data_IF_759972734044
#
_entry.id   IF_759972734044
#
_cell.length_a   1.000
_cell.length_b   1.000
_cell.length_c   1.000
_cell.angle_alpha   90.00
_cell.angle_beta   90.00
_cell.angle_gamma   90.00
#
_symmetry.space_group_name_H-M   'P 1'
#
loop_
_entity.id
_entity.type
_entity.pdbx_description
1 polymer ?
#
# COMPACT_ATOMS: atom_id res chain seq x y z
N UNK A 1 -32.28 -34.47 36.22
CA UNK A 1 -34.02 -34.71 35.59
C UNK A 1 -33.86 -32.92 34.20
N UNK A 2 -33.70 -33.47 33.84
CA UNK A 2 -33.81 -32.65 32.53
C UNK A 2 -35.30 -32.79 32.04
N UNK A 3 -36.44 -31.71 32.28
CA UNK A 3 -37.14 -31.29 31.58
C UNK A 3 -37.21 -30.60 29.99
N UNK A 4 -37.47 -31.05 28.63
CA UNK A 4 -37.57 -30.06 27.25
C UNK A 4 -38.71 -28.89 27.41
N UNK A 5 -38.55 -28.01 26.92
CA UNK A 5 -39.59 -26.75 26.33
C UNK A 5 -38.80 -27.06 24.26
N UNK A 6 -40.28 -26.72 24.07
CA UNK A 6 -40.51 -26.96 22.56
C UNK A 6 -39.66 -25.45 21.92
N UNK A 7 -39.24 -25.82 20.59
CA UNK A 7 -38.44 -24.74 19.45
C UNK A 7 -40.26 -23.85 19.04
N UNK A 8 -40.02 -23.28 18.54
CA UNK A 8 -41.06 -22.32 17.68
C UNK A 8 -40.27 -21.39 16.74
N UNK A 9 -39.80 -21.49 15.56
CA UNK A 9 -39.39 -20.42 14.61
C UNK A 9 -40.65 -19.55 14.36
N UNK A 10 -40.21 -18.00 14.50
CA UNK A 10 -40.95 -16.93 13.56
C UNK A 10 -40.26 -16.26 12.60
N UNK A 11 -40.90 -16.24 11.05
CA UNK A 11 -40.09 -16.08 9.78
C UNK A 11 -40.68 -14.57 9.72
N UNK A 12 -39.96 -13.45 10.13
CA UNK A 12 -40.97 -12.50 9.64
C UNK A 12 -40.16 -11.95 8.30
N UNK A 13 -40.73 -11.73 7.60
CA UNK A 13 -40.51 -10.70 6.16
C UNK A 13 -40.23 -9.26 6.36
N UNK A 14 -39.00 -9.07 5.93
CA UNK A 14 -38.75 -7.15 6.77
C UNK A 14 -38.57 -7.05 4.74
N UNK A 15 -39.47 -5.95 4.09
CA UNK A 15 -39.99 -5.63 3.21
C UNK A 15 -38.97 -3.95 2.87
N UNK A 16 -38.65 -3.57 2.07
CA UNK A 16 -37.89 -2.49 1.74
C UNK A 16 -39.09 -1.36 1.18
N UNK A 17 -38.74 -0.48 1.76
CA UNK A 17 -39.71 0.59 0.99
C UNK A 17 -38.89 1.72 -0.49
N UNK A 18 -39.32 1.77 -1.24
CA UNK A 18 -38.59 2.31 -2.72
C UNK A 18 -38.26 3.54 -2.07
N UNK A 19 -37.53 4.74 -2.41
CA UNK A 19 -37.55 6.22 -2.55
C UNK A 19 -37.45 6.54 -3.99
N UNK A 20 -38.72 6.91 -4.14
CA UNK A 20 -38.99 7.77 -5.65
C UNK A 20 -38.02 9.10 -5.69
N UNK A 21 -37.48 9.47 -6.74
CA UNK A 21 -36.64 10.43 -7.06
C UNK A 21 -37.24 11.01 -8.46
N UNK A 22 -37.99 12.51 -7.08
CA UNK A 22 -38.80 13.69 -7.77
C UNK A 22 -37.73 14.34 -8.57
N UNK A 23 -37.41 14.62 -9.79
CA UNK A 23 -36.57 15.96 -10.43
C UNK A 23 -37.53 16.98 -10.86
N UNK A 24 -37.04 17.95 -10.47
CA UNK A 24 -37.35 19.44 -10.83
C UNK A 24 -37.24 19.49 -12.51
N UNK A 25 -37.84 20.00 -13.19
CA UNK A 25 -37.35 20.75 -14.91
C UNK A 25 -37.03 21.88 -14.88
N UNK A 26 -36.18 22.24 -14.71
CA UNK A 26 -35.74 23.63 -15.84
C UNK A 26 -35.16 23.76 -16.73
N UNK A 27 -35.13 24.21 -18.08
CA UNK A 27 -34.94 23.79 -19.42
C UNK A 27 -34.03 25.12 -19.44
N UNK A 28 -32.84 24.93 -20.36
CA UNK A 28 -32.41 25.92 -21.39
C UNK A 28 -31.72 25.01 -22.67
N UNK A 29 -32.01 25.70 -23.56
CA UNK A 29 -31.71 25.01 -24.71
C UNK A 29 -30.69 25.63 -25.55
N UNK A 30 -30.02 24.60 -26.48
CA UNK A 30 -28.54 25.12 -27.25
C UNK A 30 -28.42 24.19 -27.52
N UNK A 31 -28.49 23.78 -28.88
CA UNK A 31 -27.82 23.21 -30.02
C UNK A 31 -26.78 21.90 -30.02
N UNK A 32 -27.17 20.64 -30.47
CA UNK A 32 -26.17 19.58 -31.35
C UNK A 32 -25.51 19.45 -32.93
N UNK A 33 -24.95 18.96 -32.82
CA UNK A 33 -24.85 18.08 -33.66
C UNK A 33 -23.80 16.86 -33.84
N UNK A 34 -23.76 15.68 -34.34
CA UNK A 34 -24.00 14.30 -33.72
C UNK A 34 -22.92 13.36 -34.32
N UNK A 35 -22.63 12.57 -32.95
CA UNK A 35 -22.39 11.15 -33.01
C UNK A 35 -23.07 10.00 -32.30
N UNK A 36 -23.68 9.46 -33.17
CA UNK A 36 -24.59 7.84 -32.70
C UNK A 36 -23.37 6.85 -32.56
N UNK A 37 -23.25 5.87 -31.41
CA UNK A 37 -23.07 5.13 -31.59
C UNK A 37 -23.81 3.92 -30.47
N UNK A 38 -24.57 2.74 -31.48
CA UNK A 38 -25.37 2.51 -30.73
C UNK A 38 -24.78 1.25 -29.40
N UNK A 39 -24.68 1.11 -28.21
CA UNK A 39 -24.65 0.25 -27.26
C UNK A 39 -25.64 -1.25 -27.21
N UNK A 40 -25.72 -2.07 -27.36
CA UNK A 40 -26.45 -3.13 -27.17
C UNK A 40 -26.01 -3.72 -25.87
N UNK A 41 -26.96 -3.63 -24.97
CA UNK A 41 -26.73 -4.83 -23.74
C UNK A 41 -26.18 -5.69 -23.92
N UNK A 42 -25.10 -6.70 -23.45
CA UNK A 42 -25.32 -7.93 -22.75
C UNK A 42 -24.49 -8.41 -21.54
N UNK A 43 -24.89 -8.25 -21.09
CA UNK A 43 -25.01 -8.45 -19.20
C UNK A 43 -23.94 -10.20 -19.72
N UNK A 44 -23.47 -10.92 -18.76
CA UNK A 44 -23.39 -11.94 -18.66
C UNK A 44 -22.74 -12.08 -17.48
N UNK A 45 -23.71 -13.35 -16.27
CA UNK A 45 -23.13 -13.62 -14.95
C UNK A 45 -22.68 -15.12 -15.39
N UNK A 46 -21.33 -15.50 -14.64
CA UNK A 46 -20.95 -17.17 -15.22
C UNK A 46 -21.75 -17.93 -13.68
N UNK A 47 -22.37 -18.45 -13.79
CA UNK A 47 -22.82 -19.75 -13.10
C UNK A 47 -21.59 -20.64 -13.41
N UNK A 48 -21.54 -21.02 -11.79
CA UNK A 48 -20.00 -22.16 -11.75
C UNK A 48 -20.70 -23.77 -11.62
N UNK A 49 -20.71 -24.63 -12.83
CA UNK A 49 -21.40 -26.16 -12.85
C UNK A 49 -19.91 -26.74 -12.44
N UNK A 50 -20.29 -27.80 -11.00
CA UNK A 50 -19.49 -28.70 -10.85
C UNK A 50 -19.40 -30.64 -11.72
N UNK A 51 -18.44 -30.82 -12.52
CA UNK A 51 -18.78 -32.61 -12.66
C UNK A 51 -17.91 -33.31 -11.68
N UNK A 52 -18.82 -33.99 -11.67
CA UNK A 52 -18.19 -35.40 -10.92
C UNK A 52 -17.90 -36.80 -12.42
N UNK A 53 -17.20 -37.31 -12.16
CA UNK A 53 -16.74 -38.29 -12.96
C UNK A 53 -17.68 -39.45 -12.37
N UNK A 54 -18.50 -40.09 -13.98
CA UNK A 54 -18.99 -41.34 -13.96
C UNK A 54 -18.40 -42.24 -15.19
N UNK A 55 -17.59 -43.35 -14.60
CA UNK A 55 -16.83 -44.50 -15.36
C UNK A 55 -18.17 -45.34 -16.31
N UNK A 56 -18.12 -45.82 -17.54
CA UNK A 56 -18.07 -47.09 -17.87
C UNK A 56 -17.89 -47.01 -19.02
N UNK A 57 -16.88 -48.34 -19.73
CA UNK A 57 -16.88 -49.54 -20.47
C UNK A 57 -17.62 -49.61 -22.12
N UNK A 58 -16.59 -49.57 -23.01
CA UNK A 58 -16.43 -50.62 -23.86
C UNK A 58 -17.47 -50.44 -24.90
N UNK A 59 -16.64 -50.71 -26.39
CA UNK A 59 -16.54 -51.18 -27.57
C UNK A 59 -17.82 -51.24 -28.85
N UNK A 60 -17.57 -51.06 -29.93
CA UNK A 60 -18.13 -51.71 -31.26
C UNK A 60 -18.67 -51.44 -32.14
N UNK A 61 -18.06 -51.21 -33.51
CA UNK A 61 -18.32 -51.17 -34.97
C UNK A 61 -19.55 -50.39 -35.55
N UNK A 62 -18.95 -49.43 -36.70
CA UNK A 62 -19.47 -49.05 -37.50
C UNK A 62 -20.86 -49.14 -37.88
N UNK A 63 -21.31 -48.10 -38.68
CA UNK A 63 -21.92 -47.96 -39.99
C UNK A 63 -22.20 -46.40 -40.52
N UNK A 64 -21.80 -46.55 -41.71
CA UNK A 64 -22.02 -45.16 -42.66
C UNK A 64 -23.70 -45.24 -43.09
N UNK A 65 -24.33 -44.20 -43.30
CA UNK A 65 -25.23 -43.74 -44.20
C UNK A 65 -25.43 -42.36 -43.99
N UNK A 66 -25.00 -41.63 -45.06
CA UNK A 66 -25.20 -40.35 -45.92
C UNK A 66 -26.83 -39.81 -45.54
N UNK A 67 -26.91 -38.71 -44.94
CA UNK A 67 -27.54 -37.34 -46.20
C UNK A 67 -27.94 -36.07 -45.54
N UNK A 68 -27.94 -34.95 -45.73
CA UNK A 68 -28.55 -33.67 -45.80
C UNK A 68 -27.93 -32.89 -44.65
N UNK A 69 -27.58 -32.27 -45.33
CA UNK A 69 -27.01 -30.52 -44.40
C UNK A 69 -28.36 -29.76 -43.41
N UNK A 70 -27.50 -29.55 -42.46
CA UNK A 70 -27.93 -28.29 -42.45
C UNK A 70 -26.80 -27.03 -41.88
N UNK A 71 -26.02 -26.68 -42.40
CA UNK A 71 -25.14 -25.83 -41.62
C UNK A 71 -25.72 -24.73 -41.61
N UNK A 72 -25.83 -25.23 -39.73
CA UNK A 72 -26.21 -23.78 -39.04
C UNK A 72 -24.60 -23.43 -38.79
N UNK A 73 -23.75 -22.68 -39.34
CA UNK A 73 -22.53 -21.70 -39.02
C UNK A 73 -22.72 -21.26 -37.81
N UNK A 74 -22.42 -22.00 -36.46
CA UNK A 74 -22.57 -21.11 -35.16
C UNK A 74 -21.63 -20.04 -35.75
N UNK A 75 -22.22 -18.66 -35.42
CA UNK A 75 -21.07 -17.54 -35.55
C UNK A 75 -19.47 -17.96 -34.77
N UNK A 76 -18.06 -17.57 -35.18
CA UNK A 76 -17.52 -17.84 -34.57
C UNK A 76 -17.30 -17.38 -32.83
N UNK A 77 -17.10 -18.33 -32.21
CA UNK A 77 -17.18 -17.51 -30.98
C UNK A 77 -16.03 -16.87 -31.11
N UNK A 78 -16.21 -15.22 -30.64
CA UNK A 78 -15.44 -14.57 -31.18
C UNK A 78 -14.33 -14.63 -29.67
N UNK A 79 -13.46 -15.55 -29.49
CA UNK A 79 -12.22 -15.73 -28.53
C UNK A 79 -11.97 -14.49 -27.89
N UNK A 80 -11.84 -14.05 -27.01
CA UNK A 80 -12.08 -13.36 -25.99
C UNK A 80 -10.52 -12.65 -26.27
N UNK A 81 -9.03 -13.54 -26.83
CA UNK A 81 -8.04 -13.26 -27.75
C UNK A 81 -8.29 -12.32 -28.82
N UNK A 82 -9.57 -12.07 -29.49
CA UNK A 82 -9.70 -11.16 -30.69
C UNK A 82 -10.49 -9.72 -30.00
N UNK A 83 -10.31 -9.27 -29.02
CA UNK A 83 -11.05 -7.91 -28.85
C UNK A 83 -9.48 -7.11 -28.81
N UNK A 84 -9.67 -5.87 -28.77
CA UNK A 84 -8.80 -5.25 -29.18
C UNK A 84 -8.04 -4.52 -28.06
N UNK A 85 -7.08 -4.12 -27.70
CA UNK A 85 -6.28 -4.04 -26.38
C UNK A 85 -7.29 -2.77 -25.68
N UNK A 86 -7.37 -1.88 -26.12
CA UNK A 86 -7.95 -0.80 -25.70
C UNK A 86 -9.74 -1.76 -24.55
N UNK A 87 -10.38 -2.58 -25.31
CA UNK A 87 -11.89 -3.03 -24.56
C UNK A 87 -10.83 -3.71 -23.75
N UNK A 88 -9.92 -4.70 -24.15
CA UNK A 88 -9.14 -5.23 -22.71
C UNK A 88 -8.64 -4.83 -21.39
N UNK A 89 -8.49 -3.77 -21.90
CA UNK A 89 -7.68 -2.70 -20.87
C UNK A 89 -9.10 -2.19 -20.50
N UNK A 90 -10.44 -1.19 -20.86
CA UNK A 90 -11.30 -1.37 -20.35
C UNK A 90 -11.97 -2.66 -19.55
N UNK A 91 -11.88 -4.06 -19.55
CA UNK A 91 -12.50 -4.86 -18.99
C UNK A 91 -11.75 -5.19 -17.66
N UNK A 92 -10.27 -4.79 -17.73
CA UNK A 92 -9.32 -5.46 -16.42
C UNK A 92 -9.28 -4.15 -15.62
N UNK A 93 -9.23 -3.22 -15.92
CA UNK A 93 -9.56 -1.83 -15.12
C UNK A 93 -11.12 -2.08 -14.17
N UNK A 94 -11.95 -2.85 -14.65
CA UNK A 94 -13.15 -3.18 -13.72
C UNK A 94 -13.29 -4.18 -13.12
N UNK A 95 -11.64 -5.21 -12.63
CA UNK A 95 -11.60 -6.44 -12.01
C UNK A 95 -10.60 -5.91 -10.98
N UNK A 96 -11.14 -6.77 -10.02
CA UNK A 96 -9.94 -6.21 -8.63
C UNK A 96 -8.21 -6.97 -9.22
N UNK A 97 -7.57 -6.37 -8.72
CA UNK A 97 -6.44 -6.32 -9.11
C UNK A 97 -5.94 -7.72 -8.50
N UNK A 98 -6.44 -8.68 -7.35
CA UNK A 98 -6.56 -9.84 -6.85
C UNK A 98 -6.53 -10.92 -7.64
N UNK A 99 -7.50 -10.78 -8.72
CA UNK A 99 -7.19 -12.00 -10.07
C UNK A 99 -5.81 -11.50 -11.19
N UNK A 100 -5.46 -10.07 -11.35
CA UNK A 100 -4.51 -10.26 -12.19
C UNK A 100 -3.42 -11.16 -12.49
N UNK A 101 -2.65 -12.02 -11.06
CA UNK A 101 -1.71 -13.34 -11.00
C UNK A 101 -2.27 -14.00 -11.82
N UNK A 102 -3.86 -14.28 -11.38
CA UNK A 102 -4.15 -15.65 -12.49
C UNK A 102 -4.94 -15.21 -14.13
N UNK A 103 -5.24 -13.94 -13.96
CA UNK A 103 -5.29 -13.47 -15.68
C UNK A 103 -3.88 -13.20 -16.83
N UNK A 104 -2.92 -13.49 -15.88
CA UNK A 104 -1.50 -13.18 -16.52
C UNK A 104 -0.63 -14.59 -16.53
N UNK A 105 -1.48 -15.74 -16.29
CA UNK A 105 -1.43 -17.13 -16.41
C UNK A 105 -1.86 -17.36 -18.03
N UNK A 106 -2.93 -16.80 -18.33
CA UNK A 106 -3.84 -16.85 -19.22
C UNK A 106 -2.77 -17.11 -20.89
N UNK A 107 -2.29 -15.76 -21.03
CA UNK A 107 -1.13 -15.72 -22.35
C UNK A 107 -0.65 -14.21 -21.84
N UNK A 108 0.24 -14.34 -22.95
CA UNK A 108 1.49 -13.42 -22.80
C UNK A 108 0.99 -12.03 -23.12
N UNK A 109 -0.14 -12.02 -23.98
CA UNK A 109 -0.90 -10.73 -24.00
C UNK A 109 -1.40 -9.83 -22.43
N UNK A 110 -2.11 -10.79 -21.85
CA UNK A 110 -2.83 -11.07 -20.47
C UNK A 110 -2.03 -10.26 -19.46
N UNK A 111 -0.51 -11.14 -19.98
CA UNK A 111 0.33 -10.72 -18.98
C UNK A 111 0.95 -9.15 -18.95
N UNK A 112 1.06 -9.10 -20.20
CA UNK A 112 1.83 -7.65 -20.77
C UNK A 112 0.71 -6.18 -20.19
N UNK A 113 -0.63 -6.69 -20.88
CA UNK A 113 -1.78 -5.54 -20.27
C UNK A 113 -1.87 -5.74 -18.71
N UNK A 114 -1.76 -6.57 -17.80
CA UNK A 114 -1.70 -6.86 -16.22
C UNK A 114 -0.94 -5.62 -16.12
N UNK A 115 0.06 -5.86 -16.14
CA UNK A 115 1.45 -4.62 -16.28
C UNK A 115 2.03 -3.40 -16.66
N UNK A 116 1.07 -2.99 -17.28
CA UNK A 116 0.90 -1.89 -18.25
C UNK A 116 0.68 -0.48 -18.03
N UNK A 117 0.90 0.07 -17.88
CA UNK A 117 0.71 1.59 -17.47
C UNK A 117 -0.64 2.26 -18.25
N UNK A 118 -0.96 1.53 -19.46
CA UNK A 118 -1.98 2.32 -19.73
C UNK A 118 -3.18 1.53 -18.82
N UNK A 119 -3.34 0.45 -18.58
CA UNK A 119 -4.18 -0.20 -17.39
C UNK A 119 -3.98 0.81 -16.24
N UNK A 120 -2.81 1.20 -15.60
CA UNK A 120 -3.05 1.86 -14.87
C UNK A 120 -3.79 3.49 -14.87
N UNK A 121 -3.70 3.61 -15.94
CA UNK A 121 -4.06 4.88 -16.60
C UNK A 121 -5.84 5.07 -16.57
N UNK A 122 -6.47 3.96 -17.15
CA UNK A 122 -7.24 3.77 -17.30
C UNK A 122 -8.51 3.66 -16.01
N UNK A 123 -7.70 2.80 -15.04
CA UNK A 123 -7.92 2.53 -13.67
C UNK A 123 -8.72 4.08 -13.11
N UNK A 124 -7.46 4.62 -13.09
CA UNK A 124 -7.17 5.87 -12.82
C UNK A 124 -8.27 6.92 -13.02
N UNK A 125 -8.75 7.23 -14.61
CA UNK A 125 -10.07 7.40 -15.45
C UNK A 125 -10.79 7.08 -14.51
N UNK A 126 -11.43 5.68 -14.32
CA UNK A 126 -12.29 4.97 -14.10
C UNK A 126 -12.54 5.48 -12.46
N UNK A 127 -12.02 5.55 -11.67
CA UNK A 127 -11.98 5.78 -10.08
C UNK A 127 -11.64 4.36 -9.60
N UNK A 128 -11.32 3.67 -10.16
CA UNK A 128 -10.85 1.95 -9.70
C UNK A 128 -9.51 1.25 -9.10
N UNK A 129 -8.62 2.25 -8.93
CA UNK A 129 -7.55 2.28 -8.51
C UNK A 129 -7.69 1.75 -6.99
N UNK A 130 -6.57 0.86 -6.56
CA UNK A 130 -6.89 -0.02 -5.42
C UNK A 130 -5.45 0.41 -4.24
N UNK A 131 -5.99 0.67 -3.48
CA UNK A 131 -4.36 0.65 -2.58
C UNK A 131 -3.87 -0.42 -1.96
N UNK A 132 -2.23 -0.86 -2.01
CA UNK A 132 -1.31 -1.48 -2.10
C UNK A 132 -0.25 -1.73 -0.88
N UNK A 133 -0.34 -2.51 -0.14
CA UNK A 133 0.52 -2.06 1.02
C UNK A 133 1.53 -3.26 0.60
N UNK A 134 2.71 -2.50 0.78
CA UNK A 134 4.06 -3.32 0.67
C UNK A 134 5.26 -2.79 1.81
N UNK A 135 5.64 -4.27 1.75
CA UNK A 135 6.43 -4.41 3.85
C UNK A 135 7.22 -4.96 2.84
N UNK A 136 8.82 -4.28 4.10
CA UNK A 136 10.39 -4.31 3.60
C UNK A 136 10.40 -5.19 4.30
N UNK A 137 11.36 -6.56 4.27
CA UNK A 137 11.49 -7.39 6.14
C UNK A 137 13.01 -7.38 5.37
N UNK A 138 13.77 -7.67 6.37
CA UNK A 138 14.96 -8.01 6.38
C UNK A 138 15.49 -9.45 7.04
N UNK A 139 16.11 -10.04 6.38
CA UNK A 139 16.52 -11.40 7.34
C UNK A 139 17.84 -10.97 8.17
N UNK A 140 17.75 -11.89 9.10
CA UNK A 140 18.97 -11.66 9.97
C UNK A 140 20.18 -13.12 10.16
N UNK A 141 19.79 -13.85 9.59
CA UNK A 141 20.80 -15.37 9.31
C UNK A 141 21.49 -15.02 8.22
N UNK A 142 21.76 -14.19 6.93
CA UNK A 142 22.57 -14.46 5.81
C UNK A 142 23.59 -12.73 6.43
N UNK A 143 24.90 -12.97 5.99
CA UNK A 143 25.95 -12.64 6.24
C UNK A 143 25.32 -10.91 5.15
N UNK A 144 24.92 -10.53 4.11
CA UNK A 144 24.23 -9.66 4.09
C UNK A 144 23.21 -8.94 3.72
N UNK A 145 22.50 -9.56 5.04
CA UNK A 145 21.06 -9.22 5.75
C UNK A 145 19.86 -8.80 4.15
N UNK A 146 19.78 -9.26 3.38
CA UNK A 146 19.30 -9.03 2.37
C UNK A 146 17.80 -8.50 2.87
N UNK A 147 17.05 -7.50 1.98
CA UNK A 147 15.97 -6.93 2.19
C UNK A 147 14.94 -7.26 1.21
N UNK A 148 13.73 -7.97 1.20
CA UNK A 148 12.77 -8.37 0.83
C UNK A 148 11.76 -7.54 0.88
N UNK A 149 11.20 -7.55 -0.33
CA UNK A 149 9.85 -6.87 -0.38
C UNK A 149 8.76 -7.85 -0.47
N UNK A 150 7.35 -7.85 0.35
CA UNK A 150 5.99 -8.55 0.44
C UNK A 150 4.96 -7.39 -0.24
N UNK A 151 3.76 -7.75 -0.81
CA UNK A 151 2.99 -6.96 -0.82
C UNK A 151 1.77 -8.12 0.41
N UNK A 152 0.69 -6.90 1.01
CA UNK A 152 -0.05 -7.44 1.57
C UNK A 152 -1.45 -8.07 0.73
N UNK A 153 -1.83 -9.27 0.26
CA UNK A 153 -2.56 -9.67 -0.87
C UNK A 153 -3.87 -10.32 0.31
N UNK A 154 -5.57 -10.52 0.18
CA UNK A 154 -6.20 -11.86 0.33
C UNK A 154 -6.17 -12.50 -0.38
N UNK A 155 -6.12 -13.94 0.52
CA UNK A 155 -5.91 -15.07 -0.17
C UNK A 155 -7.32 -15.60 -0.79
N UNK A 156 -7.49 -16.12 -2.07
CA UNK A 156 -8.99 -16.34 -2.82
C UNK A 156 -9.45 -17.25 -2.21
N UNK A 157 -11.12 -17.10 -1.91
CA UNK A 157 -11.58 -17.27 -1.02
C UNK A 157 -11.70 -17.33 0.59
N UNK A 158 -10.36 -16.86 1.25
CA UNK A 158 -10.77 -16.61 2.70
C UNK A 158 -10.54 -15.27 2.99
N UNK A 159 -10.92 -14.88 3.93
CA UNK A 159 -11.05 -13.57 5.36
C UNK A 159 -9.28 -13.32 5.53
N UNK A 160 -8.50 -14.54 5.55
CA UNK A 160 -7.36 -13.91 5.90
C UNK A 160 -6.61 -13.18 5.02
N UNK A 161 -5.46 -12.67 5.49
CA UNK A 161 -4.91 -11.87 4.34
C UNK A 161 -3.44 -12.33 4.74
N UNK A 162 -2.19 -12.14 3.67
CA UNK A 162 -0.69 -13.03 3.85
C UNK A 162 0.15 -11.84 3.20
N UNK A 163 1.50 -12.24 3.50
CA UNK A 163 2.41 -11.04 2.67
C UNK A 163 2.67 -12.06 1.83
N UNK A 164 2.34 -11.92 0.45
CA UNK A 164 3.29 -12.71 -0.89
C UNK A 164 4.88 -11.80 -0.77
N UNK A 165 5.48 -12.75 -1.16
CA UNK A 165 6.73 -12.61 -1.68
C UNK A 165 6.74 -11.79 -3.09
N UNK A 166 7.36 -10.18 -3.52
CA UNK A 166 7.60 -9.50 -4.62
C UNK A 166 8.60 -9.97 -5.50
N UNK A 167 7.88 -10.66 -6.64
CA UNK A 167 8.97 -11.97 -7.44
C UNK A 167 9.82 -10.66 -7.96
N UNK A 168 11.02 -10.17 -8.14
CA UNK A 168 12.03 -9.67 -8.80
C UNK A 168 12.72 -9.99 -8.84
N UNK A 169 13.33 -10.22 -10.55
CA UNK A 169 14.44 -10.92 -10.51
C UNK A 169 15.69 -10.30 -10.74
N UNK A 170 15.66 -8.50 -9.99
CA UNK A 170 16.78 -8.02 -9.74
C UNK A 170 16.85 -7.19 -8.36
N UNK A 171 16.54 -8.06 -6.95
CA UNK A 171 16.29 -6.64 -5.81
C UNK A 171 17.74 -6.16 -5.49
N UNK A 172 18.43 -4.87 -6.06
CA UNK A 172 19.67 -4.41 -6.00
C UNK A 172 19.31 -3.48 -5.10
N UNK A 173 18.40 -3.91 -3.58
CA UNK A 173 18.07 -2.84 -2.75
C UNK A 173 18.67 -3.45 -1.62
N UNK A 174 19.31 -4.40 -1.19
CA UNK A 174 20.17 -4.81 -0.04
C UNK A 174 20.41 -3.95 1.14
N UNK A 175 21.62 -2.78 0.12
CA UNK A 175 22.00 -2.24 1.06
C UNK A 175 21.25 -1.09 1.11
N UNK A 176 19.93 -0.58 0.19
CA UNK A 176 19.40 1.05 0.57
C UNK A 176 18.97 1.07 2.06
N UNK A 177 19.02 2.17 2.78
CA UNK A 177 18.59 2.41 4.41
C UNK A 177 16.85 2.98 4.12
N UNK A 178 16.77 3.75 3.23
CA UNK A 178 15.85 4.37 3.40
C UNK A 178 14.74 3.97 2.11
N UNK A 179 13.08 4.37 2.23
CA UNK A 179 12.40 3.90 1.25
C UNK A 179 11.03 5.24 1.54
N UNK A 180 10.67 5.60 0.23
CA UNK A 180 9.54 6.31 -0.34
C UNK A 180 8.94 6.27 -1.06
N UNK A 181 7.44 6.30 -1.04
CA UNK A 181 5.94 6.26 -1.86
C UNK A 181 6.10 7.90 -3.14
N UNK A 182 5.95 7.53 -4.26
CA UNK A 182 5.35 8.75 -4.59
C UNK A 182 5.03 7.91 -5.93
N UNK A 183 3.85 8.61 -6.43
CA UNK A 183 2.35 7.81 -6.97
C UNK A 183 2.82 6.39 -6.85
N UNK A 184 2.71 5.63 -8.09
CA UNK A 184 3.25 3.97 -8.10
C UNK A 184 4.21 3.23 -7.76
N UNK A 185 5.41 3.92 -7.51
CA UNK A 185 6.45 4.05 -7.25
C UNK A 185 7.04 3.88 -6.37
N UNK A 186 7.85 2.89 -5.55
CA UNK A 186 8.67 3.42 -4.40
C UNK A 186 9.99 3.58 -4.69
N UNK A 187 10.75 4.80 -4.14
CA UNK A 187 12.07 4.65 -4.39
C UNK A 187 12.89 4.02 -3.11
N UNK A 188 13.77 3.10 -3.12
CA UNK A 188 14.77 3.08 -2.28
C UNK A 188 16.25 3.58 -2.15
N UNK A 189 16.70 4.39 -1.58
CA UNK A 189 17.81 5.59 -1.46
C UNK A 189 18.74 5.25 -0.45
N UNK A 190 19.69 5.39 -0.81
CA UNK A 190 21.51 5.48 0.04
C UNK A 190 21.40 4.04 0.21
N UNK A 191 22.20 4.45 1.63
CA UNK A 191 22.69 3.33 2.44
C UNK A 191 23.84 2.80 2.29
N UNK A 192 24.52 1.19 2.92
CA UNK A 192 25.78 1.25 3.04
C UNK A 192 26.28 0.26 1.55
N UNK A 193 26.90 0.58 0.82
CA UNK A 193 27.57 -0.57 -0.19
C UNK A 193 28.97 -0.81 0.52
N UNK A 194 29.55 -2.14 0.52
CA UNK A 194 30.54 -2.36 1.01
C UNK A 194 31.00 -1.45 1.85
N UNK A 195 30.38 -1.14 2.87
CA UNK A 195 30.51 -0.21 3.98
C UNK A 195 30.68 1.05 3.48
N UNK A 196 30.78 1.39 2.59
CA UNK A 196 30.90 2.99 2.18
C UNK A 196 29.46 3.56 2.05
N UNK A 197 28.88 4.60 2.43
CA UNK A 197 27.68 5.70 1.98
C UNK A 197 27.56 5.89 0.72
N UNK A 198 26.68 5.27 0.02
CA UNK A 198 25.96 5.15 -1.10
C UNK A 198 24.96 6.05 -1.98
N UNK A 199 25.62 6.83 -3.09
CA UNK A 199 24.42 8.07 -3.88
C UNK A 199 23.43 6.94 -4.40
N UNK A 200 23.42 6.07 -4.85
CA UNK A 200 22.29 5.33 -5.38
C UNK A 200 20.99 5.18 -5.51
N UNK A 201 19.93 5.52 -6.08
CA UNK A 201 18.53 5.39 -5.45
C UNK A 201 18.32 4.32 -7.00
N UNK A 202 17.17 3.76 -6.10
CA UNK A 202 16.62 2.65 -6.99
C UNK A 202 15.03 3.02 -6.93
N UNK A 203 14.22 2.72 -8.14
CA UNK A 203 12.81 2.82 -8.13
C UNK A 203 12.54 1.15 -7.97
N UNK A 204 11.16 1.16 -7.95
CA UNK A 204 10.46 -0.19 -7.83
C UNK A 204 9.13 0.53 -8.89
N UNK A 205 8.89 0.23 -9.75
CA UNK A 205 7.17 0.06 -10.54
C UNK A 205 6.62 -0.71 -9.42
N UNK A 206 5.94 -0.35 -9.11
CA UNK A 206 4.35 -1.08 -8.43
C UNK A 206 3.57 -1.96 -9.24
N UNK A 207 3.61 -2.01 -10.51
CA UNK A 207 2.46 -2.33 -11.80
C UNK A 207 3.50 -3.79 -12.08
N UNK A 208 4.67 -3.69 -12.39
CA UNK A 208 5.30 -4.83 -12.93
C UNK A 208 6.31 -5.30 -11.65
N UNK A 209 5.97 -4.63 -10.99
CA UNK A 209 7.33 -5.12 -9.75
C UNK A 209 8.75 -5.40 -10.25
N UNK A 210 8.93 -4.61 -11.00
CA UNK A 210 10.21 -4.39 -11.66
C UNK A 210 10.99 -3.33 -10.90
N UNK A 211 12.86 -3.29 -10.63
CA UNK A 211 13.19 -2.43 -10.04
C UNK A 211 14.10 -1.80 -11.31
N UNK A 212 14.33 -0.47 -11.31
CA UNK A 212 15.68 0.03 -11.70
C UNK A 212 16.09 1.45 -11.69
N UNK A 213 16.95 1.97 -12.01
CA UNK A 213 18.33 3.23 -11.07
C UNK A 213 17.52 4.33 -11.59
N UNK A 214 17.67 5.46 -10.77
CA UNK A 214 16.90 6.35 -10.99
C UNK A 214 18.27 7.11 -11.46
N UNK A 215 18.54 9.10 -11.31
CA UNK A 215 19.41 9.46 -11.19
C UNK A 215 19.88 9.59 -9.71
N UNK A 216 21.65 9.26 -9.88
CA UNK A 216 22.24 9.16 -8.44
C UNK A 216 22.09 10.79 -7.57
N UNK A 217 21.93 10.44 -6.16
CA UNK A 217 21.89 11.43 -5.35
C UNK A 217 23.43 12.03 -5.70
N UNK A 218 23.39 13.47 -5.55
CA UNK A 218 24.73 14.40 -5.44
C UNK A 218 25.57 13.85 -4.21
N UNK A 219 25.08 13.71 -3.36
CA UNK A 219 25.96 13.16 -2.21
C UNK A 219 25.88 11.96 -1.52
N UNK A 220 26.47 10.87 -0.98
CA UNK A 220 26.58 9.67 -0.60
C UNK A 220 26.32 10.27 0.10
N UNK A 221 25.09 8.58 0.74
CA UNK A 221 24.65 8.80 2.07
C UNK A 221 24.36 7.26 2.83
N UNK A 222 24.88 7.02 4.15
CA UNK A 222 24.73 5.92 4.75
C UNK A 222 23.27 5.26 5.26
N UNK A 223 23.12 6.58 6.52
CA UNK A 223 21.69 6.34 6.78
C UNK A 223 20.37 7.46 6.13
N UNK A 224 20.74 8.07 5.43
CA UNK A 224 19.51 9.40 5.40
C UNK A 224 18.10 8.87 5.63
N UNK A 225 17.32 10.33 5.38
CA UNK A 225 15.93 10.07 6.08
C UNK A 225 15.11 10.95 4.95
N UNK A 226 14.40 10.34 4.05
CA UNK A 226 13.74 11.00 3.11
C UNK A 226 12.12 11.12 4.19
N UNK A 227 11.46 11.82 3.32
CA UNK A 227 10.19 12.36 3.04
C UNK A 227 9.91 12.37 1.58
N UNK A 228 8.31 12.84 1.66
CA UNK A 228 7.87 12.71 0.56
C UNK A 228 6.99 14.20 0.55
N UNK A 229 6.78 15.62 0.18
CA UNK A 229 6.44 16.60 -0.42
C UNK A 229 6.03 17.02 -2.00
N UNK A 230 4.82 17.59 -2.34
CA UNK A 230 4.27 18.13 -3.43
C UNK A 230 5.07 17.50 -4.30
N UNK A 231 5.25 15.88 -4.17
CA UNK A 231 5.72 14.95 -5.71
C UNK A 231 7.30 14.69 -5.53
N UNK A 232 7.75 15.87 -4.99
CA UNK A 232 9.18 15.90 -4.36
C UNK A 232 9.92 14.80 -3.58
N UNK A 233 11.16 14.14 -3.57
CA UNK A 233 11.22 13.40 -2.78
C UNK A 233 12.44 14.43 -1.55
N UNK A 234 12.65 14.57 -0.37
CA UNK A 234 13.27 15.67 0.32
C UNK A 234 14.83 13.95 1.00
N UNK A 235 15.94 14.61 0.77
CA UNK A 235 16.38 13.23 1.38
C UNK A 235 17.56 14.69 1.97
N UNK A 236 17.55 13.80 3.52
CA UNK A 236 18.39 14.71 4.54
C UNK A 236 19.61 13.76 5.43
N UNK A 237 20.43 13.89 5.79
CA UNK A 237 21.21 13.22 7.08
C UNK A 237 22.31 12.43 6.16
N UNK A 238 22.91 11.36 6.65
CA UNK A 238 23.69 10.12 6.52
C UNK A 238 25.10 10.45 5.62
N UNK A 239 25.44 11.67 5.70
CA UNK A 239 26.60 12.20 4.61
C UNK A 239 27.73 12.15 5.64
N UNK A 240 29.05 11.72 5.49
CA UNK A 240 30.41 11.71 6.45
C UNK A 240 30.76 13.27 6.90
N UNK A 241 30.41 14.27 6.09
CA UNK A 241 30.30 15.85 6.78
C UNK A 241 29.12 16.15 6.79
N UNK A 242 28.80 15.94 8.19
CA UNK A 242 26.85 16.09 8.83
C UNK A 242 27.12 17.46 8.60
N UNK A 243 27.89 18.85 8.81
CA UNK A 243 27.94 19.79 8.84
C UNK A 243 27.74 20.73 6.99
N UNK A 244 27.99 19.70 5.90
CA UNK A 244 27.88 20.25 4.69
C UNK A 244 26.96 20.60 4.04
N UNK A 245 27.23 21.79 3.14
CA UNK A 245 26.30 22.51 2.67
C UNK A 245 24.96 21.59 1.77
N UNK A 246 25.30 20.70 1.54
CA UNK A 246 24.36 19.55 0.62
C UNK A 246 23.85 18.55 1.68
N UNK A 247 23.79 18.94 2.84
CA UNK A 247 23.23 18.20 3.93
C UNK A 247 21.89 17.92 3.41
N UNK A 248 21.16 18.22 2.62
CA UNK A 248 19.98 18.10 2.35
C UNK A 248 19.72 18.27 0.40
N UNK A 249 19.47 17.26 -0.04
CA UNK A 249 19.42 17.05 -1.71
C UNK A 249 17.88 16.69 -1.51
N UNK A 250 16.98 17.56 -2.94
CA UNK A 250 15.45 17.29 -3.18
C UNK A 250 15.60 16.56 -4.39
N UNK A 251 14.58 15.64 -4.74
CA UNK A 251 14.45 14.93 -6.08
C UNK A 251 13.64 15.21 -6.98
N UNK A 252 13.09 16.18 -7.79
CA UNK A 252 11.67 16.48 -8.22
C UNK A 252 11.63 15.36 -9.37
N UNK A 253 10.83 14.68 -9.13
CA UNK A 253 10.35 13.18 -9.86
C UNK A 253 9.83 13.00 -11.59
N UNK A 254 9.19 14.33 -11.59
CA UNK A 254 9.02 14.93 -13.23
C UNK A 254 10.08 15.02 -14.08
N UNK A 255 10.81 16.07 -13.43
CA UNK A 255 12.24 16.60 -13.96
C UNK A 255 13.50 15.27 -14.09
N UNK A 256 13.01 14.64 -13.27
CA UNK A 256 14.30 13.47 -12.84
C UNK A 256 15.74 14.58 -12.27
N UNK A 257 15.33 15.55 -11.63
CA UNK A 257 16.86 15.92 -11.19
C UNK A 257 16.88 16.07 -9.82
N UNK A 258 18.07 16.30 -9.31
CA UNK A 258 18.64 16.47 -8.20
C UNK A 258 19.01 18.41 -7.53
N UNK A 259 18.60 18.71 -6.82
CA UNK A 259 19.07 20.15 -6.11
C UNK A 259 18.78 20.09 -4.96
N UNK A 260 20.34 20.81 -4.52
CA UNK A 260 20.56 21.40 -3.30
C UNK A 260 20.04 22.22 -2.56
N UNK A 261 19.07 21.99 -1.54
CA UNK A 261 19.20 22.76 -0.59
C UNK A 261 19.69 23.43 0.34
N UNK A 262 20.46 24.77 0.26
CA UNK A 262 21.02 25.60 0.93
C UNK A 262 20.53 25.99 2.77
N UNK A 263 21.12 25.17 3.57
CA UNK A 263 20.84 25.69 4.86
C UNK A 263 21.71 27.08 5.76
N UNK A 264 20.40 27.71 5.53
CA UNK A 264 20.50 29.18 6.18
C UNK A 264 21.35 29.20 8.03
N UNK A 265 21.55 27.85 8.74
CA UNK A 265 21.83 27.84 9.75
C UNK A 265 22.86 26.45 10.54
N UNK A 266 23.83 26.41 9.88
CA UNK A 266 24.49 25.53 9.84
C UNK A 266 24.81 24.39 11.27
N UNK A 267 24.29 25.05 12.19
CA UNK A 267 25.09 24.92 13.79
C UNK A 267 24.03 24.08 14.58
N UNK A 268 22.80 24.42 13.92
CA UNK A 268 21.49 24.02 15.31
C UNK A 268 21.05 22.31 14.31
N UNK A 269 20.84 21.99 13.09
CA UNK A 269 20.46 20.82 12.59
C UNK A 269 21.83 19.69 11.87
N UNK A 270 22.35 20.10 11.67
CA UNK A 270 23.81 19.31 10.93
C UNK A 270 24.51 18.87 11.43
N UNK A 271 24.54 18.28 12.70
CA UNK A 271 24.93 17.85 13.90
C UNK A 271 24.85 15.98 14.49
N UNK A 272 24.01 15.45 13.79
CA UNK A 272 23.91 13.98 14.14
C UNK A 272 23.91 12.97 12.97
N UNK A 273 24.09 12.13 13.47
CA UNK A 273 24.26 11.08 12.59
C UNK A 273 22.59 10.05 11.85
N UNK A 274 21.47 10.59 12.19
CA UNK A 274 20.50 9.83 12.55
C UNK A 274 18.76 10.57 12.62
N UNK A 275 18.55 10.76 11.42
CA UNK A 275 17.26 11.95 11.37
C UNK A 275 15.95 11.20 11.14
N UNK A 276 14.38 11.44 11.28
CA UNK A 276 13.75 11.49 10.88
C UNK A 276 12.95 12.42 10.34
N UNK A 277 12.43 12.12 8.97
CA UNK A 277 11.63 13.30 8.06
C UNK A 277 10.12 12.65 8.05
N UNK A 278 9.17 13.96 7.81
CA UNK A 278 7.86 13.27 7.51
C UNK A 278 7.37 14.82 6.59
N UNK A 279 6.58 14.48 5.67
CA UNK A 279 6.07 15.84 4.77
C UNK A 279 4.27 15.71 5.42
N UNK A 280 4.25 17.02 6.27
CA UNK A 280 3.11 17.56 7.30
C UNK A 280 2.74 18.34 6.64
N UNK A 281 1.23 19.23 6.59
CA UNK A 281 0.87 20.76 6.87
C UNK A 281 1.49 21.62 5.29
N UNK A 282 2.02 21.07 4.22
CA UNK A 282 2.98 21.72 3.21
C UNK A 282 4.41 22.22 3.88
N UNK A 283 5.02 21.45 4.93
CA UNK A 283 6.34 21.31 5.19
C UNK A 283 6.67 20.23 5.07
N UNK A 284 8.42 20.18 5.22
CA UNK A 284 9.26 19.04 5.96
C UNK A 284 9.38 19.30 6.86
N UNK A 285 9.25 18.44 8.13
CA UNK A 285 9.11 18.54 9.38
C UNK A 285 10.50 17.37 9.54
N UNK A 286 11.36 17.83 9.99
CA UNK A 286 12.81 16.61 10.50
C UNK A 286 13.36 16.84 11.97
N UNK A 287 13.56 15.96 12.21
CA UNK A 287 13.70 15.72 14.11
C UNK A 287 15.26 14.97 13.95
N UNK A 288 16.01 15.79 14.64
CA UNK A 288 17.06 14.57 15.30
C UNK A 288 17.07 13.66 16.05
N UNK A 289 17.64 12.66 16.51
CA UNK A 289 17.30 11.36 17.31
C UNK A 289 18.46 11.53 17.95
N UNK A 290 19.38 12.22 17.75
CA UNK A 290 20.18 12.68 19.15
C UNK A 290 20.16 13.89 20.18
N UNK A 291 20.23 14.34 19.36
CA UNK A 291 19.66 15.94 20.15
C UNK A 291 18.01 16.09 20.58
N UNK A 292 17.42 15.41 19.99
CA UNK A 292 15.73 14.96 20.33
C UNK A 292 15.13 16.71 19.85
N UNK A 293 15.44 17.21 18.98
CA UNK A 293 15.31 18.58 18.28
C UNK A 293 14.45 18.50 16.86
N UNK A 294 13.26 18.91 17.02
CA UNK A 294 12.59 19.23 15.46
C UNK A 294 12.21 20.18 15.19
N UNK A 295 12.85 20.78 13.91
CA UNK A 295 12.62 21.67 13.00
C UNK A 295 11.87 20.98 11.98
N UNK A 296 11.05 22.72 11.30
CA UNK A 296 10.31 22.22 9.91
C UNK A 296 10.83 23.33 8.88
N UNK A 297 10.79 22.77 7.63
CA UNK A 297 11.36 23.95 6.18
C UNK A 297 9.92 24.17 5.75
N UNK A 298 9.94 25.80 6.05
CA UNK A 298 9.27 26.43 5.15
C UNK A 298 9.39 27.47 4.28
N UNK A 299 8.98 26.78 2.93
CA UNK A 299 9.48 28.39 1.97
C UNK A 299 11.02 28.59 2.10
N UNK A 300 11.66 27.10 1.83
CA UNK A 300 13.13 27.70 2.45
C UNK A 300 13.86 27.97 3.34
N UNK A 301 13.10 28.64 4.62
CA UNK A 301 13.46 28.99 5.80
C UNK A 301 13.59 27.70 7.09
N UNK A 302 14.16 27.57 7.57
CA UNK A 302 13.91 26.81 8.89
C UNK A 302 13.68 27.72 10.03
N UNK A 303 12.66 26.55 10.95
CA UNK A 303 11.84 26.97 11.65
C UNK A 303 12.26 26.26 12.96
N UNK A 304 11.94 26.24 14.50
CA UNK A 304 11.42 25.17 15.59
C UNK A 304 10.38 25.06 15.33
N UNK A 305 9.80 23.77 15.90
CA UNK A 305 8.19 23.63 15.97
C UNK A 305 8.06 23.81 17.35
N UNK A 306 6.35 23.74 17.67
CA UNK A 306 6.43 23.99 19.38
C UNK A 306 6.65 22.97 20.12
N UNK A 307 6.74 23.15 21.09
CA UNK A 307 7.25 22.47 22.24
C UNK A 307 6.61 20.84 22.33
N UNK A 308 5.44 20.92 22.32
CA UNK A 308 4.31 20.04 22.25
C UNK A 308 4.84 18.97 20.91
N UNK A 309 4.66 19.43 19.74
CA UNK A 309 5.18 18.76 18.97
C UNK A 309 6.18 17.68 18.44
N UNK A 310 7.87 18.74 19.03
CA UNK A 310 9.01 18.43 19.65
C UNK A 310 9.11 17.44 20.46
N UNK A 311 8.48 17.74 21.86
CA UNK A 311 8.38 16.68 22.91
C UNK A 311 7.45 15.45 23.11
N UNK A 312 6.95 15.45 21.79
CA UNK A 312 5.81 14.63 21.28
C UNK A 312 6.07 13.55 20.41
N UNK A 313 6.94 13.80 19.46
CA UNK A 313 7.32 13.16 18.22
C UNK A 313 8.51 12.26 18.53
N UNK A 314 9.49 13.07 19.62
CA UNK A 314 10.23 12.37 20.32
C UNK A 314 10.31 11.22 20.90
N UNK A 315 9.07 10.74 21.61
CA UNK A 315 8.67 9.75 22.30
C UNK A 315 8.04 8.58 20.90
N UNK A 316 7.99 9.04 19.82
CA UNK A 316 7.43 7.96 18.78
C UNK A 316 8.11 6.54 18.38
N UNK A 317 7.66 5.31 18.87
CA UNK A 317 8.20 4.26 18.17
C UNK A 317 8.48 4.55 16.19
N UNK A 318 6.45 5.13 16.30
CA UNK A 318 6.24 4.97 14.66
C UNK A 318 5.49 6.12 14.45
N UNK A 319 5.30 6.39 13.54
CA UNK A 319 4.42 7.22 13.10
C UNK A 319 4.10 7.61 11.23
N UNK A 320 3.20 8.35 11.00
CA UNK A 320 2.22 8.45 9.52
C UNK A 320 1.46 9.65 9.77
N UNK A 321 1.29 10.12 8.15
CA UNK A 321 0.46 10.89 7.71
C UNK A 321 -0.53 10.49 7.15
N UNK A 322 -2.02 10.72 7.51
CA UNK A 322 -3.39 10.01 7.22
C UNK A 322 -4.29 11.56 6.47
N UNK A 323 -4.62 12.25 5.82
CA UNK A 323 -5.37 12.75 5.71
C UNK A 323 -4.73 13.96 5.88
N UNK A 324 -3.37 14.49 5.89
CA UNK A 324 -3.13 15.80 6.42
C UNK A 324 -3.14 15.19 7.80
N UNK A 325 -3.17 14.79 9.16
CA UNK A 325 -3.22 14.79 10.17
C UNK A 325 -2.19 13.69 10.53
N UNK A 326 -1.31 14.36 11.49
CA UNK A 326 0.13 13.35 11.75
C UNK A 326 -0.17 12.18 13.06
N UNK A 327 -0.13 11.20 12.68
CA UNK A 327 -0.27 10.07 13.68
C UNK A 327 1.45 9.57 14.15
N UNK A 328 1.28 9.73 15.59
CA UNK A 328 2.27 8.58 16.35
C UNK A 328 1.91 7.14 17.07
N UNK A 329 2.83 6.57 16.58
CA UNK A 329 2.75 4.93 17.76
C UNK A 329 4.24 5.61 18.92
N UNK A 330 3.06 5.29 20.76
CA UNK A 330 4.04 5.09 21.42
C UNK A 330 3.13 4.01 22.23
N UNK A 331 4.61 3.49 23.23
CA UNK A 331 4.35 2.01 24.18
C UNK A 331 2.77 1.72 24.42
N UNK A 332 2.37 3.21 24.89
CA UNK A 332 0.73 3.33 25.47
C UNK A 332 -0.27 3.45 24.71
N UNK A 333 0.30 4.31 23.46
CA UNK A 333 -1.08 4.40 22.89
C UNK A 333 -0.57 4.81 20.93
N UNK A 334 -1.80 4.57 20.47
CA UNK A 334 -1.86 6.10 19.21
C UNK A 334 -2.50 7.19 19.48
N UNK A 335 -1.56 8.44 19.08
CA UNK A 335 -2.06 9.57 19.16
C UNK A 335 -2.04 9.99 17.85
N UNK A 336 -2.65 11.35 17.49
CA UNK A 336 -2.69 12.12 16.61
C UNK A 336 -2.67 13.91 17.29
N UNK A 337 -1.58 14.64 16.41
CA UNK A 337 -1.67 15.72 16.78
C UNK A 337 -2.81 16.93 16.09
N UNK A 338 -3.14 17.17 17.04
CA UNK A 338 -3.82 18.71 16.81
C UNK A 338 -3.38 19.73 16.63
N UNK A 339 -3.04 20.55 15.47
CA UNK A 339 -2.16 21.75 15.02
C UNK A 339 -3.09 22.88 15.45
N UNK A 340 -4.21 22.76 15.66
CA UNK A 340 -4.81 24.07 16.33
C UNK A 340 -4.93 24.06 18.34
N UNK A 341 -4.42 23.01 18.63
CA UNK A 341 -4.87 23.26 20.00
C UNK A 341 -3.12 22.49 20.51
N UNK A 342 -2.32 22.40 19.59
CA UNK A 342 -1.18 22.26 19.69
C UNK A 342 -0.76 21.12 20.69
N UNK A 343 -1.31 20.05 20.63
CA UNK A 343 -1.38 19.22 21.56
C UNK A 343 -1.69 17.34 20.56
N UNK A 344 -1.01 16.49 21.75
CA UNK A 344 -1.54 15.56 21.18
C UNK A 344 -2.74 14.43 21.94
N UNK A 345 -3.40 14.46 21.24
CA UNK A 345 -4.53 13.81 21.81
C UNK A 345 -4.78 12.26 21.67
N UNK A 346 -4.88 11.39 21.94
CA UNK A 346 -5.19 9.68 22.20
C UNK A 346 -6.33 9.37 21.18
N UNK A 347 -5.94 8.61 20.40
CA UNK A 347 -7.01 7.95 19.20
C UNK A 347 -8.23 7.39 19.71
N UNK A 348 -9.30 7.47 20.31
CA UNK A 348 -9.84 6.99 20.48
C UNK A 348 -11.24 5.80 20.04
N UNK A 349 -11.33 4.73 20.95
CA UNK A 349 -11.97 3.57 20.37
C UNK A 349 -11.01 2.27 20.41
N UNK A 350 -9.76 2.89 20.62
CA UNK A 350 -8.75 1.34 20.89
C UNK A 350 -8.64 0.60 21.82
N UNK A 351 -8.99 1.49 22.88
CA UNK A 351 -8.55 1.44 24.23
C UNK A 351 -9.02 -0.13 24.89
N UNK A 352 -10.15 -0.74 24.18
CA UNK A 352 -11.03 -1.73 24.28
C UNK A 352 -10.64 -2.93 23.72
N UNK A 353 -9.90 -2.88 22.67
CA UNK A 353 -9.71 -4.14 21.27
C UNK A 353 -8.70 -4.69 21.79
N UNK A 354 -9.42 -6.24 22.10
CA UNK A 354 -8.56 -7.09 22.18
C UNK A 354 -7.39 -7.96 21.22
N UNK A 355 -7.60 -6.75 20.70
CA UNK A 355 -6.77 -7.01 19.15
C UNK A 355 -5.43 -6.35 19.33
N UNK A 356 -5.38 -5.36 20.00
CA UNK A 356 -3.68 -4.60 19.83
C UNK A 356 -3.36 -4.51 21.19
N UNK A 357 -2.24 -5.70 21.04
CA UNK A 357 -1.54 -5.65 22.18
C UNK A 357 -0.79 -4.26 22.87
N UNK A 358 -0.83 -4.52 23.75
CA UNK A 358 -0.09 -3.15 24.99
C UNK A 358 1.77 -3.67 24.56
N UNK A 359 2.35 -3.02 24.12
CA UNK A 359 3.62 -3.60 23.63
C UNK A 359 4.41 -3.38 24.39
N UNK A 360 4.76 -3.76 25.36
CA UNK A 360 5.69 -3.67 26.75
C UNK A 360 6.86 -4.18 25.92
N UNK A 361 7.87 -3.21 25.26
CA UNK A 361 9.47 -4.12 25.03
C UNK A 361 9.69 -3.67 23.56
N UNK A 362 10.66 -4.00 23.37
CA UNK A 362 11.67 -3.85 21.82
C UNK A 362 10.56 -4.54 20.83
N UNK A 363 9.48 -4.40 20.21
CA UNK A 363 8.41 -4.97 19.31
C UNK A 363 8.98 -3.78 18.40
N UNK A 364 9.23 -4.13 17.15
CA UNK A 364 9.52 -3.20 15.77
C UNK A 364 7.73 -2.62 15.45
N UNK A 365 7.49 -1.84 15.56
CA UNK A 365 6.31 -1.65 15.04
C UNK A 365 6.23 -0.17 13.91
N UNK A 366 5.46 -0.60 12.42
CA UNK A 366 5.47 0.23 11.97
C UNK A 366 3.57 0.84 11.25
N UNK A 367 3.37 2.09 11.09
CA UNK A 367 2.25 2.96 11.10
C UNK A 367 2.48 2.74 9.68
N UNK A 368 1.26 2.77 8.40
CA UNK A 368 0.99 3.19 7.55
C UNK A 368 -0.21 3.59 6.67
N UNK A 369 -0.40 4.39 6.07
CA UNK A 369 -1.38 4.90 5.05
C UNK A 369 -2.11 4.17 4.59
N UNK A 370 -2.91 3.37 4.21
CA UNK A 370 -3.29 2.45 3.41
C UNK A 370 -4.23 2.71 2.82
N UNK A 371 -4.98 3.30 1.86
CA UNK A 371 -5.89 3.67 1.30
C UNK A 371 -6.93 4.52 2.32
N UNK A 372 -5.96 5.44 3.28
CA UNK A 372 -6.95 6.69 4.51
C UNK A 372 -7.17 5.65 5.18
N UNK A 373 -7.06 4.45 5.70
CA UNK A 373 -7.09 3.51 6.89
C UNK A 373 -5.61 3.45 7.53
N UNK A 374 -5.61 3.81 8.61
CA UNK A 374 -4.36 2.99 9.75
C UNK A 374 -4.04 1.65 9.78
N UNK A 375 -2.96 1.48 9.20
CA UNK A 375 -2.04 -0.18 9.05
C UNK A 375 -1.45 0.09 10.42
N UNK A 376 -1.00 -0.89 10.82
CA UNK A 376 -0.34 -1.02 12.30
C UNK A 376 -0.03 -2.20 12.02
N UNK A 377 1.38 -2.75 11.34
CA UNK A 377 2.22 -3.74 11.29
C UNK A 377 2.94 -3.99 13.06
N UNK A 378 3.53 -5.22 13.16
CA UNK A 378 4.45 -5.39 14.29
C UNK A 378 4.97 -6.62 14.59
N UNK A 379 6.08 -7.11 14.80
CA UNK A 379 6.78 -8.35 15.62
C UNK A 379 5.93 -9.15 16.51
N UNK A 380 5.97 -10.34 16.60
CA UNK A 380 5.30 -11.18 17.35
C UNK A 380 6.20 -12.26 17.29
N UNK A 381 6.87 -12.94 19.49
CA UNK A 381 7.71 -14.39 19.07
C UNK A 381 6.89 -14.79 19.64
N UNK A 382 6.94 -16.09 19.56
CA UNK A 382 6.11 -17.62 19.37
C UNK A 382 7.45 -18.39 20.31
N UNK A 383 7.04 -18.96 21.01
CA UNK A 383 7.76 -19.91 21.54
C UNK A 383 7.31 -21.33 20.96
N UNK A 384 7.95 -21.98 20.46
CA UNK A 384 7.50 -23.53 19.95
C UNK A 384 9.25 -24.59 19.97
N UNK A 385 8.72 -25.31 21.14
CA UNK A 385 9.62 -26.61 20.87
C UNK A 385 10.97 -26.42 20.85
N UNK A 386 11.40 -25.05 20.91
CA UNK A 386 13.28 -25.13 21.14
C UNK A 386 13.82 -24.06 20.23
N UNK A 387 12.57 -24.14 19.22
CA UNK A 387 12.99 -22.51 18.15
C UNK A 387 12.23 -21.17 18.26
N UNK A 388 13.16 -20.11 17.86
CA UNK A 388 12.61 -18.80 18.12
C UNK A 388 11.52 -18.50 16.50
N UNK A 389 10.27 -18.74 16.82
CA UNK A 389 8.99 -18.39 15.49
C UNK A 389 9.06 -16.65 15.48
N UNK A 390 9.15 -16.38 14.65
CA UNK A 390 8.80 -14.77 14.47
C UNK A 390 7.65 -14.51 13.54
N UNK A 391 6.93 -14.15 13.67
CA UNK A 391 5.32 -13.83 13.12
C UNK A 391 4.90 -12.02 13.36
N UNK A 392 5.04 -11.84 11.82
CA UNK A 392 4.18 -10.28 11.76
C UNK A 392 3.48 -10.47 11.63
N UNK A 393 2.30 -9.86 12.48
CA UNK A 393 1.05 -9.20 12.54
C UNK A 393 0.82 -7.60 11.85
N UNK A 394 -0.35 -7.93 11.14
CA UNK A 394 -0.75 -6.52 10.90
C UNK A 394 -2.58 -6.18 11.32
N UNK A 395 -2.88 -4.92 11.70
CA UNK A 395 -3.83 -4.76 12.11
C UNK A 395 -4.61 -3.26 10.86
N UNK A 396 -6.38 -3.63 10.63
CA UNK A 396 -6.54 -2.44 9.75
C UNK A 396 -7.11 -1.73 10.49
N UNK A 397 -7.45 -0.02 10.48
CA UNK A 397 -7.90 1.05 11.23
C UNK A 397 -8.73 1.87 10.76
N UNK A 398 -10.04 1.73 10.75
CA UNK A 398 -10.53 2.76 10.29
C UNK A 398 -10.90 4.06 10.71
N UNK A 399 -10.55 4.93 10.30
CA UNK A 399 -10.60 6.48 11.32
C UNK A 399 -11.54 7.56 10.86
N UNK A 400 -12.57 7.46 11.73
CA UNK A 400 -13.49 8.43 11.61
C UNK A 400 -13.18 9.96 12.51
N UNK A 401 -13.57 10.52 11.82
CA UNK A 401 -13.49 11.87 12.39
C UNK A 401 -14.87 12.76 12.71
N UNK A 402 -15.23 12.95 14.00
CA UNK A 402 -15.95 13.14 14.58
C UNK A 402 -16.37 15.10 14.42
N UNK A 403 -17.50 15.32 14.98
CA UNK A 403 -18.09 17.37 14.75
C UNK A 403 -16.79 17.80 15.84
N UNK A 404 -16.69 16.93 16.82
CA UNK A 404 -16.39 17.94 17.99
C UNK A 404 -14.43 17.83 17.72
N UNK A 405 -14.19 17.30 16.77
CA UNK A 405 -12.33 17.60 15.92
C UNK A 405 -12.07 16.07 16.78
N UNK A 406 -12.79 15.21 17.76
CA UNK A 406 -12.27 13.99 18.30
C UNK A 406 -11.94 13.05 16.70
N UNK A 407 -11.01 12.10 16.49
CA UNK A 407 -10.85 11.34 15.78
C UNK A 407 -10.76 9.70 16.49
N UNK A 408 -11.84 9.02 15.94
CA UNK A 408 -12.01 7.96 16.08
C UNK A 408 -11.61 6.85 15.57
N UNK A 409 -11.16 5.20 16.25
CA UNK A 409 -10.18 4.25 15.32
C UNK A 409 -11.20 2.92 15.77
N UNK A 410 -11.40 2.51 14.37
CA UNK A 410 -12.48 1.24 14.43
C UNK A 410 -11.69 0.27 13.91
N UNK A 411 -11.07 -0.93 14.65
CA UNK A 411 -10.36 -2.18 14.18
C UNK A 411 -11.27 -2.66 13.20
N UNK A 412 -11.58 -2.97 11.53
CA UNK A 412 -12.34 -3.77 10.32
C UNK A 412 -11.50 -4.62 11.02
N UNK A 413 -10.26 -5.36 10.41
CA UNK A 413 -9.57 -6.50 10.69
C UNK A 413 -8.03 -6.48 11.48
N UNK A 414 -7.65 -7.64 11.90
CA UNK A 414 -6.08 -8.23 12.34
C UNK A 414 -5.67 -9.45 12.07
N UNK A 415 -4.65 -9.56 11.90
CA UNK A 415 -4.08 -11.07 11.88
C UNK A 415 -2.64 -11.29 12.18
N UNK A 416 -2.39 -12.65 11.78
CA UNK A 416 -1.15 -13.05 11.44
C UNK A 416 -1.34 -12.92 9.96
N UNK A 417 0.03 -12.02 9.22
CA UNK A 417 -0.16 -11.62 7.79
C UNK A 417 1.77 -12.65 7.44
N UNK A 418 2.18 -12.80 7.98
CA UNK A 418 3.87 -13.74 8.17
C UNK A 418 4.06 -14.53 9.04
N UNK A 419 4.57 -15.81 8.67
CA UNK A 419 5.35 -16.21 9.84
C UNK A 419 6.79 -17.08 9.16
N UNK A 420 7.70 -17.01 9.84
CA UNK A 420 8.98 -17.39 9.38
C UNK A 420 9.97 -18.35 10.66
N UNK A 421 10.60 -19.21 10.27
CA UNK A 421 12.00 -19.75 11.08
C UNK A 421 12.71 -19.06 11.18
N UNK A 422 13.14 -18.42 10.07
CA UNK A 422 13.66 -17.24 9.98
C UNK A 422 14.18 -15.29 10.50
N UNK A 423 14.86 -15.37 11.47
CA UNK A 423 14.78 -14.28 12.37
C UNK A 423 14.18 -12.96 10.98
N UNK A 424 13.53 -12.58 10.45
CA UNK A 424 13.14 -11.40 9.76
C UNK A 424 12.65 -9.95 10.90
N UNK A 425 13.62 -8.84 10.42
CA UNK A 425 13.18 -7.39 11.05
C UNK A 425 12.66 -6.85 10.77
N UNK A 426 11.45 -6.14 10.95
CA UNK A 426 10.07 -5.18 10.06
C UNK A 426 10.96 -3.88 9.95
N UNK A 427 11.21 -3.31 8.66
CA UNK A 427 11.47 -2.18 8.32
C UNK A 427 10.95 -1.43 7.88
N UNK A 428 10.59 -1.29 6.86
CA UNK A 428 9.46 -0.35 6.29
C UNK A 428 8.32 -0.94 5.67
N UNK A 429 7.00 -0.03 5.95
CA UNK A 429 5.82 -0.22 5.63
C UNK A 429 5.14 1.05 5.06
N UNK A 430 4.42 0.72 3.91
CA UNK A 430 4.88 1.79 3.06
C UNK A 430 3.55 1.17 1.76
N UNK A 431 2.62 2.31 1.52
CA UNK A 431 1.39 2.07 0.82
C UNK A 431 1.46 2.72 -0.72
N UNK A 432 0.78 2.45 -1.92
CA UNK A 432 0.82 3.15 -3.19
C UNK A 432 -0.44 2.92 -3.41
N UNK A 433 -0.91 4.05 -4.04
CA UNK A 433 -2.16 3.68 -4.81
C UNK A 433 -2.03 3.43 -6.55
N UNK A 434 -2.77 2.20 -6.69
CA UNK A 434 -2.40 1.41 -8.38
C UNK A 434 -4.01 0.89 -8.95
#
# INVERSE_FOLDING_TARGET
>A
MFLARKATLNYERKSYPGLALVCDSTAMNGEDPPVKSILSKSMFLARKATLSPKRKSNRGLARVCDSTAMNGEDPPVKSIMMLPDDMLLNCLARISRLCYPTLSLVSKRFRSLCTSTELYQTRTLLGRTESCLYVCLRSSTNSNNPRRWFTLSRRPNSLTKVLVPVSSAKSPCDSCSDAVVVGPNIYAIGGLVNNNASTSVMVMDCHSHTWREAPSMRVARSLPSACVLDGKIYVMGGCDKPNSTNWIEVFDTNTQTWEVLQIPNKKEICQDSRYESVGYEGNVHVRSREKNVTCKLYKGRWRAVDLPMDMGWARSISFCVIANMFYRYTVLSIDWYDPKARLWRALHGLKDLKGLPSFYGNADVKLANHGGKMVVLWEKYGHVENHRQKAIWCAEIALVRHQNREIWGTLEWYGEVFISSEPYGLVHALATTI
#
